data_IF_625983557946
#
_entry.id   IF_625983557946
#
_cell.length_a   1.000
_cell.length_b   1.000
_cell.length_c   1.000
_cell.angle_alpha   90.00
_cell.angle_beta   90.00
_cell.angle_gamma   90.00
#
_symmetry.space_group_name_H-M   'P 1'
#
loop_
_entity.id
_entity.type
_entity.pdbx_description
1 polymer ?
#
# COMPACT_ATOMS: atom_id res chain seq x y z
N UNK A 1 -6.40 -1.47 10.15
CA UNK A 1 -5.06 -1.75 9.78
C UNK A 1 -4.51 -2.02 11.62
N UNK A 2 -3.84 -3.57 11.51
CA UNK A 2 -3.35 -3.91 12.44
C UNK A 2 -1.79 -3.41 12.81
N UNK A 3 -1.33 -2.33 13.91
CA UNK A 3 -0.05 -2.21 14.14
C UNK A 3 0.14 -2.82 15.67
N UNK A 4 0.57 -3.91 15.83
CA UNK A 4 1.23 -4.47 16.81
C UNK A 4 2.63 -4.23 17.01
N UNK A 5 2.55 -3.50 18.20
CA UNK A 5 3.53 -2.95 18.67
C UNK A 5 4.13 -1.21 18.77
N UNK A 6 3.55 -0.78 19.30
CA UNK A 6 3.90 1.09 19.24
C UNK A 6 3.47 1.66 20.43
N UNK A 7 4.11 1.52 21.90
CA UNK A 7 3.62 2.63 22.88
C UNK A 7 3.64 4.15 22.41
N UNK A 8 2.86 4.61 21.38
CA UNK A 8 2.84 5.88 21.37
C UNK A 8 1.49 6.52 20.78
N UNK A 9 0.53 6.62 20.95
CA UNK A 9 -0.80 6.80 20.65
C UNK A 9 -0.34 7.78 19.15
N UNK A 10 -0.04 7.39 18.06
CA UNK A 10 0.11 7.63 16.99
C UNK A 10 -1.19 8.93 16.56
N UNK A 11 -0.82 10.01 16.43
CA UNK A 11 -1.97 11.15 15.47
C UNK A 11 -2.95 10.31 14.47
N UNK A 12 -4.13 10.35 14.60
CA UNK A 12 -4.83 9.72 13.64
C UNK A 12 -4.65 10.63 12.23
N UNK A 13 -3.80 9.82 11.14
CA UNK A 13 -3.59 10.18 10.24
C UNK A 13 -4.36 9.98 9.17
N UNK A 14 -5.50 10.73 8.44
CA UNK A 14 -6.42 10.64 7.57
C UNK A 14 -5.17 10.69 6.27
N UNK A 15 -6.30 9.79 5.52
CA UNK A 15 -5.55 9.70 3.84
C UNK A 15 -6.42 9.62 3.11
N UNK A 16 -6.15 10.25 2.04
CA UNK A 16 -6.70 10.82 1.26
C UNK A 16 -6.13 10.22 -0.48
N UNK A 17 -7.34 9.39 -1.27
CA UNK A 17 -6.50 8.74 -2.48
C UNK A 17 -8.17 9.16 -3.36
N UNK A 18 -7.72 10.43 -4.39
CA UNK A 18 -8.36 10.63 -5.45
C UNK A 18 -8.61 9.11 -6.29
N UNK A 19 -9.56 8.70 -7.07
CA UNK A 19 -9.65 7.70 -8.51
C UNK A 19 -10.77 7.76 -8.63
N UNK A 20 -11.07 7.38 -9.90
CA UNK A 20 -11.99 7.02 -10.90
C UNK A 20 -12.19 5.36 -11.64
N UNK A 21 -13.57 5.16 -11.67
CA UNK A 21 -13.50 3.72 -12.10
C UNK A 21 -14.57 3.39 -12.78
N UNK A 22 -14.34 2.85 -13.59
CA UNK A 22 -15.58 1.96 -15.05
C UNK A 22 -15.94 0.51 -14.60
N UNK A 23 -17.07 1.05 -15.04
CA UNK A 23 -18.00 -0.52 -15.00
C UNK A 23 -18.76 -0.71 -15.82
N UNK A 24 -18.62 -2.07 -17.27
CA UNK A 24 -19.27 -2.63 -17.96
C UNK A 24 -19.74 -4.47 -17.78
N UNK A 25 -20.84 -4.42 -18.63
CA UNK A 25 -21.27 -5.99 -18.25
C UNK A 25 -20.34 -6.61 -20.16
N UNK A 26 -19.81 -7.98 -19.33
CA UNK A 26 -19.17 -8.37 -20.10
C UNK A 26 -19.84 -10.00 -20.69
N UNK A 27 -19.45 -10.68 -21.20
CA UNK A 27 -19.93 -12.10 -21.67
C UNK A 27 -19.57 -13.27 -20.32
N UNK A 28 -18.15 -12.73 -19.31
CA UNK A 28 -17.69 -13.63 -18.35
C UNK A 28 -18.47 -12.79 -17.42
N UNK A 29 -19.41 -12.27 -16.99
CA UNK A 29 -20.20 -11.39 -16.28
C UNK A 29 -19.61 -9.84 -15.50
N UNK A 30 -20.32 -9.35 -14.78
CA UNK A 30 -19.80 -7.56 -14.31
C UNK A 30 -18.33 -7.78 -14.22
N UNK A 31 -17.70 -6.56 -15.35
CA UNK A 31 -16.04 -6.21 -14.74
C UNK A 31 -16.12 -4.79 -14.35
N UNK A 32 -15.30 -4.68 -13.76
CA UNK A 32 -14.77 -2.78 -13.37
C UNK A 32 -13.62 -2.75 -13.63
N UNK A 33 -13.08 -1.69 -14.16
CA UNK A 33 -11.73 -1.19 -13.88
C UNK A 33 -11.22 0.42 -13.05
N UNK A 34 -10.46 -0.11 -12.19
CA UNK A 34 -10.39 1.32 -10.74
C UNK A 34 -9.06 2.12 -10.91
N UNK A 35 -8.82 3.20 -11.08
CA UNK A 35 -7.90 3.89 -10.86
C UNK A 35 -7.85 4.74 -9.42
N UNK A 36 -6.48 5.01 -9.52
CA UNK A 36 -6.44 5.81 -7.91
C UNK A 36 -4.84 6.69 -8.04
N UNK A 37 -5.24 7.65 -7.56
CA UNK A 37 -3.99 8.20 -7.02
C UNK A 37 -3.83 8.53 -5.73
N UNK A 38 -2.78 7.96 -5.48
CA UNK A 38 -2.20 7.93 -3.74
C UNK A 38 -0.34 7.97 -4.44
N UNK A 39 -0.20 9.80 -4.16
CA UNK A 39 1.29 10.71 -3.64
C UNK A 39 1.61 10.64 -2.43
N UNK A 40 1.37 9.65 -1.57
CA UNK A 40 2.11 9.60 -0.34
C UNK A 40 3.04 8.50 -0.08
N UNK A 41 4.21 9.06 0.46
CA UNK A 41 5.12 8.30 0.25
C UNK A 41 4.87 7.15 1.41
N UNK A 42 5.36 5.84 1.35
CA UNK A 42 5.88 5.13 2.65
C UNK A 42 5.46 5.41 3.90
N UNK A 43 5.16 5.01 4.50
CA UNK A 43 5.19 4.87 6.17
C UNK A 43 6.76 4.67 6.57
N UNK A 44 7.10 5.92 7.38
CA UNK A 44 8.64 5.17 7.95
C UNK A 44 8.78 4.80 8.65
N UNK A 45 10.00 3.63 9.00
CA UNK A 45 9.75 2.85 9.75
C UNK A 45 11.53 2.41 10.04
N UNK A 46 11.84 1.31 10.81
CA UNK A 46 12.73 1.03 11.21
C UNK A 46 13.19 -0.27 10.03
N UNK A 47 14.56 0.36 10.14
CA UNK A 47 15.58 -0.38 9.24
C UNK A 47 16.60 -1.56 10.05
N UNK A 48 16.13 -2.71 9.54
CA UNK A 48 17.26 -3.89 10.49
C UNK A 48 17.84 -4.41 9.34
N UNK A 49 19.05 -4.65 9.59
CA UNK A 49 20.17 -5.69 8.31
C UNK A 49 20.13 -6.79 9.54
N UNK A 50 20.66 -8.33 8.42
CA UNK A 50 20.94 -9.14 9.18
C UNK A 50 21.94 -9.51 8.86
N UNK A 51 23.06 -9.98 10.52
CA UNK A 51 24.71 -9.76 9.81
C UNK A 51 24.48 -11.28 9.20
N UNK A 52 25.77 -11.70 9.25
CA UNK A 52 25.97 -13.03 8.64
C UNK A 52 26.08 -14.27 9.79
N UNK A 53 26.19 -14.10 10.84
CA UNK A 53 25.57 -14.67 12.43
C UNK A 53 24.38 -14.99 12.61
N UNK A 54 22.95 -14.10 11.95
CA UNK A 54 21.80 -14.09 11.61
C UNK A 54 21.34 -13.16 12.59
N UNK A 55 22.00 -12.25 13.08
CA UNK A 55 21.78 -11.31 14.27
C UNK A 55 21.25 -10.28 13.40
N UNK A 56 20.08 -9.69 13.79
CA UNK A 56 19.13 -8.15 13.72
C UNK A 56 19.74 -7.31 14.37
N UNK A 57 20.70 -6.31 13.14
CA UNK A 57 20.72 -4.97 13.49
C UNK A 57 19.97 -3.96 13.32
N UNK A 58 19.90 -2.97 14.38
CA UNK A 58 19.08 -1.91 13.35
C UNK A 58 20.24 -0.99 12.67
N UNK A 59 19.34 -0.64 11.55
CA UNK A 59 20.61 0.77 10.70
C UNK A 59 19.74 1.73 10.97
N UNK A 60 18.60 2.04 10.61
CA UNK A 60 18.07 2.81 10.98
C UNK A 60 16.14 2.94 11.81
N UNK A 61 16.17 4.67 12.19
CA UNK A 61 14.60 4.27 13.21
C UNK A 61 13.56 4.72 12.28
N UNK A 62 14.17 5.84 11.34
CA UNK A 62 13.06 6.17 10.40
C UNK A 62 13.40 5.90 9.45
N UNK A 63 13.45 4.81 8.28
CA UNK A 63 14.07 4.50 7.02
C UNK A 63 12.64 4.56 6.41
N UNK A 64 12.29 5.32 5.40
CA UNK A 64 11.39 5.93 4.29
C UNK A 64 12.06 5.13 3.43
N UNK A 65 11.32 4.24 3.05
CA UNK A 65 11.75 2.77 1.38
C UNK A 65 10.85 4.17 0.35
N UNK A 66 11.63 4.44 -1.03
CA UNK A 66 11.50 5.08 -2.02
C UNK A 66 9.78 3.92 -2.68
N UNK A 67 9.17 4.69 -3.05
CA UNK A 67 8.13 3.91 -3.89
C UNK A 67 8.49 3.81 -5.00
N UNK A 68 8.94 2.50 -5.39
CA UNK A 68 9.46 1.71 -6.82
C UNK A 68 8.20 2.60 -8.00
N UNK A 69 7.06 2.32 -7.70
CA UNK A 69 6.02 2.11 -8.86
C UNK A 69 5.40 3.17 -8.92
N UNK A 70 5.21 3.42 -10.40
CA UNK A 70 4.61 4.34 -10.94
C UNK A 70 4.20 5.30 -10.42
N UNK A 71 4.32 6.85 -10.27
CA UNK A 71 4.09 8.28 -10.03
C UNK A 71 3.09 8.25 -8.84
N UNK A 72 2.41 7.46 -8.44
CA UNK A 72 1.49 7.32 -7.21
C UNK A 72 0.29 6.58 -7.51
N UNK A 73 0.16 6.03 -9.09
CA UNK A 73 -0.75 5.23 -9.59
C UNK A 73 -1.02 4.21 -9.07
N UNK A 74 -2.25 3.80 -8.72
CA UNK A 74 -2.87 2.15 -8.50
C UNK A 74 -3.83 1.86 -9.07
N UNK A 75 -4.12 0.66 -9.86
CA UNK A 75 -4.96 -0.25 -10.96
C UNK A 75 -5.17 -1.41 -10.50
N UNK A 76 -7.03 -1.31 -9.91
CA UNK A 76 -7.53 -2.16 -9.99
C UNK A 76 -8.41 -3.12 -11.14
N UNK A 77 -8.26 -4.35 -10.89
CA UNK A 77 -9.39 -4.57 -12.03
C UNK A 77 -9.82 -6.04 -11.41
N UNK A 78 -11.45 -6.30 -11.84
CA UNK A 78 -11.52 -7.84 -11.45
C UNK A 78 -13.13 -7.72 -12.22
N UNK A 79 -13.25 -9.21 -12.14
CA UNK A 79 -14.53 -9.36 -13.16
C UNK A 79 -15.28 -10.53 -12.42
N UNK A 80 -16.76 -10.47 -12.09
CA UNK A 80 -17.26 -11.05 -11.27
C UNK A 80 -17.70 -12.32 -11.92
N UNK A 81 -18.13 -13.50 -11.46
CA UNK A 81 -18.37 -14.87 -12.01
C UNK A 81 -20.12 -14.74 -12.88
N UNK A 82 -20.05 -15.35 -13.72
CA UNK A 82 -21.90 -15.37 -14.47
C UNK A 82 -22.57 -16.75 -13.66
N UNK A 83 -23.44 -17.00 -13.45
CA UNK A 83 -24.36 -17.79 -12.37
C UNK A 83 -23.93 -19.44 -12.69
#
# INVERSE_FOLDING_TARGET
VWERGGGAAADPKFHITPGVGIRFLTPLGPARIDVGYNPEPLPAGRLYVISPSGDLTLIRQSYQRAKKTGKGFAVQISVGHPF
#
